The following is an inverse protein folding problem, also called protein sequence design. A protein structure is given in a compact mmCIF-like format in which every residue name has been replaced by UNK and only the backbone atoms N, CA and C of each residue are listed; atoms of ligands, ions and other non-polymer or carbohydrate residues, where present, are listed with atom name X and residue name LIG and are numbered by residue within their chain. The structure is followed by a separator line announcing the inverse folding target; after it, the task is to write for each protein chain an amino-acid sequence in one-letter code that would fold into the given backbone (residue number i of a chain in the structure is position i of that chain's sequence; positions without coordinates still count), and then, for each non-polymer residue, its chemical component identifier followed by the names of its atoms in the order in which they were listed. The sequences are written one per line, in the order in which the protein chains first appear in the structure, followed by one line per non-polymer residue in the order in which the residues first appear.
data_IF_071921794996
#
_entry.id   IF_071921794996
#
_cell.length_a   1.000
_cell.length_b   1.000
_cell.length_c   1.000
_cell.angle_alpha   90.00
_cell.angle_beta   90.00
_cell.angle_gamma   90.00
#
_symmetry.space_group_name_H-M   'P 1'
#
loop_
_entity.id
_entity.type
_entity.pdbx_description
1 polymer ?
#
# COMPACT_ATOMS: atom_id res chain seq x y z
N UNK A 1 13.09 -13.90 3.11
CA UNK A 1 12.84 -12.98 4.10
C UNK A 1 12.99 -11.67 3.85
N UNK A 2 13.65 -11.43 2.08
CA UNK A 2 14.15 -10.51 1.57
C UNK A 2 13.81 -9.23 1.38
N UNK A 3 14.10 -8.00 2.51
CA UNK A 3 13.15 -6.90 2.65
C UNK A 3 12.83 -6.50 3.98
N UNK A 4 11.89 -7.65 4.36
CA UNK A 4 11.46 -7.55 5.78
C UNK A 4 12.26 -7.27 7.50
N UNK A 5 13.48 -7.89 6.95
CA UNK A 5 14.37 -7.81 8.15
C UNK A 5 14.53 -5.89 8.67
N UNK A 6 14.25 -5.60 9.67
CA UNK A 6 14.19 -4.34 9.64
C UNK A 6 12.85 -3.36 9.60
N UNK A 7 11.99 -3.82 8.78
CA UNK A 7 10.65 -2.94 8.62
C UNK A 7 9.84 -3.56 9.49
N UNK A 8 10.07 -4.52 10.15
CA UNK A 8 8.38 -5.25 11.65
C UNK A 8 8.43 -4.43 12.13
N UNK A 9 8.70 -3.63 12.80
CA UNK A 9 8.76 -2.59 13.81
C UNK A 9 7.15 -1.43 13.04
N UNK A 10 7.79 -1.04 12.15
CA UNK A 10 6.96 0.03 11.12
C UNK A 10 5.85 -0.02 10.20
N UNK A 11 5.99 -1.58 10.01
CA UNK A 11 4.98 -2.65 9.76
C UNK A 11 3.95 -2.83 10.84
N UNK A 12 4.56 -3.00 12.03
CA UNK A 12 3.90 -3.55 13.54
C UNK A 12 2.97 -2.06 13.75
N UNK A 13 3.64 -0.60 13.75
CA UNK A 13 3.21 0.33 13.93
C UNK A 13 2.15 0.84 12.65
N UNK A 14 1.62 -0.04 11.89
CA UNK A 14 1.32 0.72 10.69
C UNK A 14 1.09 1.80 10.47
N UNK A 15 2.31 1.92 10.09
CA UNK A 15 2.33 3.21 9.35
C UNK A 15 3.72 3.41 7.93
N UNK A 16 3.36 3.42 6.87
CA UNK A 16 4.09 3.27 5.82
C UNK A 16 5.15 4.68 5.88
N UNK A 17 4.75 6.11 6.46
CA UNK A 17 5.49 6.83 6.86
C UNK A 17 6.63 6.62 7.10
N UNK A 18 6.48 6.08 8.27
CA UNK A 18 7.62 5.47 9.69
C UNK A 18 8.42 4.19 8.62
N UNK A 19 7.87 3.47 7.62
CA UNK A 19 8.77 2.48 7.48
C UNK A 19 9.81 3.27 5.86
N UNK A 20 9.45 4.28 5.62
CA UNK A 20 9.69 5.28 4.55
C UNK A 20 11.18 5.15 4.51
N UNK A 21 12.33 5.75 5.69
CA UNK A 21 13.39 5.81 5.68
C UNK A 21 14.43 4.31 5.25
N UNK A 22 13.44 3.23 5.95
CA UNK A 22 14.32 1.94 5.79
C UNK A 22 13.46 0.89 4.19
N UNK A 23 12.57 1.84 3.84
CA UNK A 23 11.82 1.51 2.46
C UNK A 23 13.55 1.91 1.16
N UNK A 24 13.75 3.50 1.64
CA UNK A 24 14.56 4.00 0.71
C UNK A 24 15.71 3.22 1.21
N UNK A 25 16.33 2.61 2.23
CA UNK A 25 17.66 2.12 2.40
C UNK A 25 17.80 0.87 1.80
N UNK A 26 16.53 -0.20 1.75
CA UNK A 26 16.71 -1.37 1.20
C UNK A 26 16.41 -1.18 -0.26
N UNK A 27 16.40 -0.45 -0.91
CA UNK A 27 15.78 -0.22 -2.20
C UNK A 27 17.51 0.27 -3.12
N UNK A 28 18.01 1.04 -2.19
CA UNK A 28 19.47 1.35 -2.52
C UNK A 28 20.79 0.62 -2.14
N UNK A 29 20.38 0.15 -0.92
CA UNK A 29 21.57 -0.83 -0.40
C UNK A 29 21.44 -2.48 -0.79
N UNK A 30 20.34 -3.04 -0.72
CA UNK A 30 20.00 -4.31 -1.66
C UNK A 30 19.41 -4.41 -2.59
N UNK A 31 18.30 -3.49 -2.89
CA UNK A 31 17.75 -3.98 -4.42
C UNK A 31 18.42 -3.05 -5.53
N UNK A 32 19.52 -2.57 -5.20
CA UNK A 32 20.49 -1.75 -6.35
C UNK A 32 19.62 -0.93 -7.15
N UNK A 33 18.71 0.02 -6.47
CA UNK A 33 17.77 1.19 -7.11
C UNK A 33 19.02 2.30 -6.92
N UNK A 34 19.20 3.05 -7.63
CA UNK A 34 19.47 4.37 -7.39
C UNK A 34 18.97 5.21 -6.56
N UNK A 35 19.03 5.97 -5.73
CA UNK A 35 18.99 6.65 -4.32
C UNK A 35 17.80 7.67 -5.09
N UNK A 36 17.94 8.21 -6.05
CA UNK A 36 17.01 9.12 -6.25
C UNK A 36 15.81 8.79 -6.94
N UNK A 37 15.73 7.41 -7.50
CA UNK A 37 14.79 6.68 -8.28
C UNK A 37 13.76 5.96 -6.57
N UNK A 38 15.00 5.68 -5.98
CA UNK A 38 14.24 4.93 -4.15
C UNK A 38 13.65 6.20 -3.54
N UNK A 39 14.05 7.63 -3.53
CA UNK A 39 13.69 8.55 -2.77
C UNK A 39 12.22 8.65 -3.83
N UNK A 40 12.07 8.63 -4.58
CA UNK A 40 10.68 9.02 -5.94
C UNK A 40 9.92 7.92 -5.39
N UNK A 41 10.53 6.98 -5.86
CA UNK A 41 9.08 5.14 -5.90
C UNK A 41 8.56 5.44 -4.24
N UNK A 42 9.65 5.58 -2.89
CA UNK A 42 9.21 5.48 -1.64
C UNK A 42 8.37 6.65 -1.57
N UNK A 43 8.75 7.64 -1.33
CA UNK A 43 7.48 9.09 -1.48
C UNK A 43 6.29 9.35 -2.12
N UNK A 44 6.35 8.84 -3.71
CA UNK A 44 5.19 8.50 -4.42
C UNK A 44 4.59 7.66 -3.79
N UNK A 45 4.80 6.71 -3.76
CA UNK A 45 4.03 5.17 -2.87
C UNK A 45 3.71 5.71 -1.70
N UNK A 46 4.24 6.61 -0.56
CA UNK A 46 3.81 6.77 0.48
C UNK A 46 2.31 7.43 0.39
N UNK A 47 2.63 8.51 -1.26
CA UNK A 47 1.30 9.58 -1.05
C UNK A 47 0.05 9.02 -2.13
N UNK A 48 0.33 7.95 -2.65
CA UNK A 48 -0.63 7.58 -3.79
C UNK A 48 -0.94 6.31 -4.33
N UNK A 49 1.09 5.33 -4.02
CA UNK A 49 0.46 4.04 -4.00
C UNK A 49 0.52 3.30 -2.70
N UNK A 50 -1.03 3.64 -2.04
CA UNK A 50 -1.40 2.90 -0.95
C UNK A 50 -2.57 1.28 -1.45
N UNK A 51 -2.13 0.79 -2.49
CA UNK A 51 -2.86 -0.13 -2.68
C UNK A 51 -3.60 -1.52 -1.71
N UNK A 52 -3.24 -1.28 -0.59
CA UNK A 52 -3.54 -2.61 0.45
C UNK A 52 -4.82 -1.61 1.09
N UNK A 53 -4.84 -0.27 1.28
CA UNK A 53 -5.27 0.86 2.06
C UNK A 53 -6.58 1.60 1.17
N UNK A 54 -6.29 1.79 -0.04
CA UNK A 54 -6.90 2.96 -0.87
C UNK A 54 -7.42 1.87 -2.25
N UNK A 55 -7.10 1.22 -2.57
CA UNK A 55 -7.47 0.08 -3.46
C UNK A 55 -8.62 -1.30 -2.96
N UNK A 56 -7.29 -2.18 -2.55
CA UNK A 56 -7.91 -3.88 -1.87
C UNK A 56 -8.84 -3.27 -0.89
N UNK A 57 -8.68 -3.37 0.15
CA UNK A 57 -9.66 -2.65 1.20
C UNK A 57 -11.00 -2.50 0.83
N UNK A 58 -11.01 -1.41 0.31
CA UNK A 58 -12.60 -0.37 0.34
C UNK A 58 -13.17 -1.22 -1.04
N UNK A 59 -12.31 -1.54 -2.08
CA UNK A 59 -13.23 -2.58 -2.71
C UNK A 59 -13.80 -3.87 -2.65
N UNK A 60 -12.75 -4.73 -1.71
CA UNK A 60 -13.47 -5.94 -0.96
C UNK A 60 -14.74 -5.66 -0.17
N UNK A 61 -14.39 -4.65 0.28
CA UNK A 61 -15.75 -3.71 1.35
C UNK A 61 -17.21 -3.77 0.83
N UNK A 62 -16.77 -3.12 -0.64
CA UNK A 62 -18.06 -2.74 -1.36
C UNK A 62 -18.50 -3.98 -1.68
N UNK A 63 -17.94 -4.79 -2.22
CA UNK A 63 -18.27 -6.29 -2.74
C UNK A 63 -18.83 -7.28 -1.49
N UNK A 64 -18.45 -7.09 -0.21
CA UNK A 64 -19.27 -7.56 0.64
C UNK A 64 -20.27 -7.00 1.08
N UNK A 65 -20.34 -5.72 1.11
CA UNK A 65 -21.61 -5.13 1.98
C UNK A 65 -22.38 -5.16 0.86
N UNK A 66 -22.47 -4.97 -0.85
CA UNK A 66 -23.03 -5.04 -1.38
C UNK A 66 -24.71 -5.91 -1.86
N UNK A 67 -24.43 -7.16 -1.42
CA UNK A 67 -25.52 -8.12 -1.62
C UNK A 67 -26.23 -7.90 0.29
N UNK A 68 -25.53 -7.60 1.24
CA UNK A 68 -26.25 -7.22 2.40
C UNK A 68 -27.25 -6.19 2.22
N UNK A 69 -26.96 -5.27 1.37
CA UNK A 69 -27.79 -3.95 1.02
C UNK A 69 -28.76 -4.42 -0.34
N UNK A 70 -28.95 -5.63 -0.75
CA UNK A 70 -29.85 -5.78 -1.71
C UNK A 70 -29.28 -4.71 -3.16
N UNK A 71 -28.01 -4.59 -3.23
CA UNK A 71 -27.80 -4.20 -4.20
C UNK A 71 -27.20 -5.27 -5.30
N UNK A 72 -27.43 -5.21 -6.54
CA UNK A 72 -26.71 -6.29 -7.42
C UNK A 72 -25.46 -6.19 -8.20
N UNK A 73 -24.16 -6.62 -7.94
CA UNK A 73 -22.89 -6.50 -8.42
C UNK A 73 -23.26 -6.56 -10.32
N UNK A 74 -23.53 -5.98 -10.74
CA UNK A 74 -23.45 -6.03 -12.18
C UNK A 74 -22.40 -5.28 -12.86
N UNK A 75 -22.23 -5.08 -14.11
CA UNK A 75 -21.04 -4.44 -14.82
C UNK A 75 -20.85 -3.06 -14.35
N UNK A 76 -22.43 -2.42 -14.37
CA UNK A 76 -21.78 -0.67 -14.15
C UNK A 76 -22.00 -0.89 -12.98
N UNK A 77 -21.97 -1.52 -11.92
CA UNK A 77 -21.37 -1.45 -10.30
C UNK A 77 -20.27 -1.64 -10.28
N UNK A 78 -19.44 -3.14 -10.91
CA UNK A 78 -17.65 -2.83 -10.97
C UNK A 78 -17.04 -1.58 -11.47
N UNK A 79 -18.09 -1.37 -13.02
CA UNK A 79 -17.12 0.03 -13.66
C UNK A 79 -17.20 1.57 -12.74
N UNK A 80 -18.36 1.12 -12.19
CA UNK A 80 -18.54 2.95 -10.72
C UNK A 80 -17.73 2.38 -9.52
N UNK A 81 -17.25 0.67 -9.07
CA UNK A 81 -16.57 0.91 -8.15
C UNK A 81 -14.77 1.39 -8.37
N UNK A 82 -14.57 0.63 -9.63
CA UNK A 82 -13.11 1.11 -10.11
C UNK A 82 -13.05 2.15 -10.23
N UNK A 83 -13.53 3.16 -11.06
CA UNK A 83 -13.25 5.00 -10.75
C UNK A 83 -13.73 5.05 -9.49
N UNK A 84 -14.38 5.16 -8.49
CA UNK A 84 -15.10 5.75 -7.26
C UNK A 84 -13.33 5.67 -6.26
N UNK A 85 -13.12 4.26 -6.18
CA UNK A 85 -11.70 3.55 -5.98
C UNK A 85 -10.45 4.00 -6.66
N UNK A 86 -9.96 4.44 -8.06
CA UNK A 86 -9.03 5.26 -8.61
C UNK A 86 -9.06 6.52 -7.89
N UNK A 87 -10.03 7.19 -8.08
CA UNK A 87 -10.38 8.92 -7.41
C UNK A 87 -9.93 9.08 -5.94
N UNK A 88 -10.56 7.97 -4.91
CA UNK A 88 -10.60 8.16 -3.36
C UNK A 88 -9.04 7.85 -3.14
N UNK A 89 -8.06 6.73 -4.00
CA UNK A 89 -6.91 6.65 -3.95
C UNK A 89 -5.82 7.64 -3.56
N UNK A 90 -6.33 9.13 -4.48
CA UNK A 90 -5.34 10.11 -4.42
C UNK A 90 -5.37 10.85 -3.16
N UNK A 91 -6.69 10.72 -1.99
CA UNK A 91 -6.99 11.08 -1.04
C UNK A 91 -6.42 10.74 0.47
N UNK A 92 -5.74 9.27 0.17
CA UNK A 92 -5.42 8.55 1.37
C UNK A 92 -4.05 8.36 0.94
N UNK A 93 -3.10 8.91 2.10
CA UNK A 93 -1.95 9.01 2.62
C UNK A 93 -1.45 7.88 3.55
N UNK A 94 -0.09 7.30 3.49
CA UNK A 94 -0.13 6.21 4.22
C UNK A 94 -0.01 6.34 5.58
N UNK A 95 -0.93 7.04 6.45
CA UNK A 95 -0.87 6.82 7.90
C UNK A 95 -2.27 6.06 8.48
N UNK A 96 -1.93 5.97 10.06
CA UNK A 96 -3.04 5.25 10.11
C UNK A 96 -4.66 5.91 10.21
N UNK A 97 -5.36 4.66 9.57
CA UNK A 97 -7.03 5.58 9.46
C UNK A 97 -7.09 5.73 8.21
N UNK A 98 -6.00 5.62 7.36
CA UNK A 98 -6.33 5.97 5.99
C UNK A 98 -7.39 5.19 5.08
N UNK A 99 -7.07 3.67 5.38
CA UNK A 99 -8.30 2.40 4.89
C UNK A 99 -9.42 2.97 5.52
N UNK A 100 -9.73 3.44 6.77
CA UNK A 100 -11.18 3.05 7.11
C UNK A 100 -11.76 4.52 6.32
N UNK A 101 -10.90 6.05 5.84
CA UNK A 101 -11.70 6.94 5.37
C UNK A 101 -11.86 6.34 3.75
N UNK A 102 -11.01 6.06 3.08
CA UNK A 102 -10.94 5.43 2.07
C UNK A 102 -12.25 4.56 1.77
N UNK A 103 -12.45 3.47 2.72
CA UNK A 103 -13.93 3.06 2.74
C UNK A 103 -14.97 3.16 2.83
N UNK A 104 -15.11 4.43 3.60
CA UNK A 104 -16.03 5.30 4.37
C UNK A 104 -16.80 5.85 2.32
N UNK A 105 -15.43 6.52 2.34
CA UNK A 105 -16.13 7.60 0.74
C UNK A 105 -16.06 6.35 -0.54
N UNK A 106 -15.80 5.74 -0.59
CA UNK A 106 -16.24 4.28 -1.69
C UNK A 106 -17.71 3.95 -1.37
N UNK A 107 -17.97 3.58 0.15
CA UNK A 107 -19.56 2.77 0.39
C UNK A 107 -20.45 4.12 0.63
N UNK A 108 -20.18 5.52 0.73
CA UNK A 108 -20.90 6.37 0.87
C UNK A 108 -21.24 6.94 -0.80
N UNK A 109 -20.48 7.02 -1.79
CA UNK A 109 -20.55 7.51 -2.94
C UNK A 109 -21.45 6.40 -3.68
N UNK A 110 -21.22 4.96 -3.46
CA UNK A 110 -22.15 3.89 -3.94
C UNK A 110 -23.13 3.44 -3.23
N UNK A 111 -24.04 4.55 -2.35
CA UNK A 111 -24.68 4.17 -1.70
C UNK A 111 -24.93 3.20 -0.75
N UNK A 112 -23.77 2.68 -0.57
CA UNK A 112 -23.91 1.79 0.61
C UNK A 112 -23.77 2.04 1.88
N UNK A 113 -24.39 1.08 2.93
CA UNK A 113 -24.55 1.57 4.03
C UNK A 113 -23.16 1.25 5.18
N UNK A 114 -22.94 2.65 4.95
CA UNK A 114 -21.05 2.70 6.28
C UNK A 114 -21.21 1.91 7.33
N UNK A 115 -23.06 1.75 7.89
CA UNK A 115 -22.58 1.29 9.40
C UNK A 115 -21.98 -0.33 9.28
N UNK A 116 -21.96 -1.13 8.16
CA UNK A 116 -21.60 -2.48 8.34
C UNK A 116 -19.74 -2.15 8.06
N UNK A 117 -19.04 -1.21 7.82
CA UNK A 117 -17.72 -1.11 7.63
C UNK A 117 -17.25 -0.88 9.15
N UNK A 118 -18.22 -0.24 10.51
CA UNK A 118 -17.70 -0.45 11.15
C UNK A 118 -17.22 -1.53 12.48
N UNK A 119 -18.00 -2.76 11.74
CA UNK A 119 -18.35 -3.89 12.53
C UNK A 119 -16.37 -4.69 11.94
N UNK A 120 -16.12 -4.22 10.62
CA UNK A 120 -14.69 -4.62 10.41
C UNK A 120 -13.75 -3.78 10.72
N UNK A 121 -14.18 -2.21 10.97
CA UNK A 121 -13.32 -1.64 12.12
C UNK A 121 -12.40 -1.89 13.30
N UNK A 122 -13.01 -2.67 14.12
CA UNK A 122 -12.71 -3.59 15.08
C UNK A 122 -11.55 -4.79 15.04
N UNK A 123 -11.56 -5.32 13.92
CA UNK A 123 -10.38 -6.43 13.28
C UNK A 123 -9.11 -5.09 12.49
N UNK A 124 -9.61 -4.33 12.16
CA UNK A 124 -8.77 -3.18 11.37
C UNK A 124 -7.05 -3.39 11.78
N UNK A 125 -7.03 -3.28 13.08
CA UNK A 125 -5.55 -3.48 13.49
C UNK A 125 -4.61 -4.51 13.27
N UNK A 126 -5.25 -5.74 13.09
CA UNK A 126 -4.82 -6.92 12.31
C UNK A 126 -4.67 -6.65 10.88
N UNK A 127 -5.11 -6.47 10.22
CA UNK A 127 -5.48 -6.99 8.78
C UNK A 127 -4.28 -5.28 8.00
N UNK A 128 -4.60 -4.34 8.78
CA UNK A 128 -3.59 -2.93 8.33
C UNK A 128 -2.38 -2.97 8.29
N UNK A 129 -2.02 -4.21 9.22
CA UNK A 129 -0.11 -4.39 9.33
C UNK A 129 0.06 -5.44 8.04
N UNK A 130 -1.02 -6.11 7.25
CA UNK A 130 -0.68 -6.76 5.83
C UNK A 130 -0.82 -5.84 4.62
N UNK A 131 -1.60 -4.79 5.08
CA UNK A 131 -1.32 -3.55 4.49
C UNK A 131 -0.57 -2.85 3.87
N UNK A 132 0.01 -2.35 5.32
CA UNK A 132 0.85 -1.45 5.30
C UNK A 132 2.30 -2.55 4.67
N UNK A 133 2.49 -3.96 5.03
CA UNK A 133 3.93 -4.29 4.33
C UNK A 133 3.21 -4.49 2.59
N UNK A 134 2.00 -4.56 2.36
CA UNK A 134 1.80 -4.54 0.99
C UNK A 134 2.25 -3.29 0.19
N UNK A 135 1.96 -2.17 1.02
CA UNK A 135 1.99 -0.95 0.18
C UNK A 135 3.60 -0.26 0.10
N UNK A 136 4.30 -0.54 1.48
CA UNK A 136 6.11 -0.20 1.45
C UNK A 136 6.49 -0.93 0.15
N UNK A 137 6.01 -2.85 0.11
CA UNK A 137 6.76 -3.66 -1.06
C UNK A 137 6.48 -2.98 -2.44
N UNK A 138 5.02 -2.46 -2.59
CA UNK A 138 4.54 -2.42 -3.93
C UNK A 138 5.47 -0.82 -4.55
N UNK A 139 5.51 -0.31 -3.10
CA UNK A 139 6.86 1.44 -3.92
C UNK A 139 7.80 0.66 -4.44
N UNK A 140 8.83 -0.19 -3.08
CA UNK A 140 10.05 -0.84 -3.81
C UNK A 140 10.22 -1.86 -4.89
N UNK A 141 8.43 -2.37 -5.71
CA UNK A 141 9.21 -3.28 -6.85
C UNK A 141 9.20 -2.11 -7.67
N UNK A 142 7.74 -0.77 -7.36
CA UNK A 142 7.73 0.29 -8.37
C UNK A 142 8.95 0.57 -8.69
N UNK A 143 9.94 1.08 -7.47
CA UNK A 143 11.56 1.53 -7.41
C UNK A 143 12.49 0.61 -8.36
N UNK A 144 12.52 -0.52 -8.16
CA UNK A 144 13.13 -1.52 -8.55
C UNK A 144 12.77 -1.97 -10.15
N UNK A 145 11.66 -1.96 -10.70
CA UNK A 145 10.42 -2.17 -12.00
C UNK A 145 11.22 -0.91 -12.70
N UNK A 146 11.15 0.64 -12.52
CA UNK A 146 11.80 1.98 -12.61
C UNK A 146 13.35 1.83 -13.21
N UNK A 147 14.19 1.45 -12.26
CA UNK A 147 15.39 1.28 -12.33
C UNK A 147 16.22 0.12 -13.20
N UNK A 148 15.16 -0.59 -13.59
CA UNK A 148 15.61 -1.32 -14.99
C UNK A 148 15.05 -1.57 -15.92
N UNK A 149 13.99 -0.95 -16.00
CA UNK A 149 12.97 0.17 -17.45
C UNK A 149 13.85 1.10 -17.72
N UNK A 150 14.97 1.91 -16.81
CA UNK A 150 15.66 3.37 -16.89
C UNK A 150 17.11 2.61 -17.42
N UNK A 151 17.58 1.70 -17.45
CA UNK A 151 18.48 0.82 -17.13
C UNK A 151 19.94 1.19 -16.40
N UNK A 152 18.89 2.20 -15.05
CA UNK A 152 20.09 2.53 -13.98
C UNK A 152 20.23 1.40 -12.62
N UNK A 153 20.18 0.09 -13.23
CA UNK A 153 19.79 -0.75 -11.98
C UNK A 153 21.13 -1.49 -11.87
N UNK A 154 21.51 -1.61 -10.52
CA UNK A 154 22.58 -2.13 -10.18
C UNK A 154 22.11 -3.54 -10.09
N UNK A 155 22.36 -4.88 -10.95
CA UNK A 155 23.00 -5.91 -10.63
C UNK A 155 23.46 -6.55 -9.50
N UNK A 156 24.89 -5.78 -9.91
CA UNK A 156 25.43 -6.45 -8.55
C UNK A 156 25.43 -6.42 -7.03
N UNK A 157 25.05 -5.18 -7.01
CA UNK A 157 24.32 -5.07 -5.36
C UNK A 157 23.22 -5.63 -5.78
N UNK A 158 22.19 -5.85 -6.56
CA UNK A 158 20.84 -7.06 -6.19
C UNK A 158 21.46 -8.36 -5.49
N UNK A 159 22.56 -9.03 -6.75
CA UNK A 159 22.55 -10.32 -6.64
C UNK A 159 24.01 -10.53 -5.12
N UNK A 160 24.62 -9.59 -4.90
CA UNK A 160 25.39 -9.58 -3.85
C UNK A 160 24.34 -10.13 -2.37
N UNK A 161 24.61 -11.49 -2.16
CA UNK A 161 23.83 -12.08 -0.94
C UNK A 161 24.18 -11.48 0.71
N UNK A 162 24.84 -10.09 0.48
CA UNK A 162 25.39 -9.09 1.44
C UNK A 162 24.04 -8.64 2.27
N UNK A 163 23.58 -9.27 2.84
CA UNK A 163 22.60 -8.92 3.75
C UNK A 163 22.78 -8.03 5.25
N UNK A 164 24.17 -6.73 4.48
CA UNK A 164 24.33 -6.38 6.02
C UNK A 164 23.44 -6.06 6.95
N UNK A 165 23.60 -5.47 7.86
CA UNK A 165 22.77 -4.95 9.36
C UNK A 165 22.15 -3.45 8.85
N UNK A 166 20.85 -3.82 8.28
CA UNK A 166 20.75 -1.81 7.88
C UNK A 166 20.01 -1.10 9.32
N UNK A 167 20.42 -1.75 10.47
CA UNK A 167 20.29 -1.01 12.03
C UNK A 167 21.38 -0.38 12.13
N UNK A 168 22.93 -0.52 11.17
CA UNK A 168 24.01 0.49 11.80
C UNK A 168 24.42 1.45 10.72
N UNK A 169 23.66 2.25 11.51
CA UNK A 169 23.59 4.49 11.10
C UNK A 169 22.49 4.97 11.80
#
# INVERSE_FOLDING_TARGET
SLGLVGSEMCIRDRSSAGALPLNVQTQTKRLGVPEGIANFSATFGLSIGQNGCAGIYPAMLAVMVAPVANVEIDFQFVVTLIAVVIISSFGVAGVGGGATFASILVLSTLNLPVALAGVLISIEPLIDMGRTALNVNDSMLAGTGTARLTNHWDKKTFDSNDYGDLSAN
#
